data_IF_149228538202
#
_entry.id   IF_149228538202
#
_cell.length_a   1.000
_cell.length_b   1.000
_cell.length_c   1.000
_cell.angle_alpha   90.00
_cell.angle_beta   90.00
_cell.angle_gamma   90.00
#
_symmetry.space_group_name_H-M   'P 1'
#
loop_
_entity.id
_entity.type
_entity.pdbx_description
1 polymer ?
#
# COMPACT_ATOMS: atom_id res chain seq x y z
N UNK A 1 1.63 -80.19 24.21
CA UNK A 1 0.09 -79.65 23.47
C UNK A 1 0.33 -78.93 22.57
N UNK A 2 -0.75 -79.17 21.54
CA UNK A 2 -0.75 -78.11 20.70
C UNK A 2 -2.00 -77.72 20.14
N UNK A 3 -2.33 -76.75 19.47
CA UNK A 3 -3.56 -75.64 19.14
C UNK A 3 -3.84 -76.34 17.76
N UNK A 4 -5.27 -76.49 17.49
CA UNK A 4 -6.04 -76.65 15.67
C UNK A 4 -5.76 -75.76 15.10
N UNK A 5 -5.25 -75.74 13.82
CA UNK A 5 -5.60 -74.91 12.97
C UNK A 5 -5.85 -73.11 13.18
N UNK A 6 -5.62 -72.40 12.93
CA UNK A 6 -6.33 -71.16 13.63
C UNK A 6 -6.81 -70.86 14.62
N UNK A 7 -5.99 -71.62 15.94
CA UNK A 7 -6.00 -70.92 17.15
C UNK A 7 -4.21 -70.92 17.70
N UNK A 8 -4.28 -69.96 18.68
CA UNK A 8 -3.09 -69.61 19.17
C UNK A 8 -2.95 -70.12 20.61
N UNK A 9 -2.12 -70.26 21.11
CA UNK A 9 -1.40 -71.20 22.30
C UNK A 9 -1.07 -70.17 23.47
N UNK A 10 -1.51 -70.01 24.30
CA UNK A 10 -1.75 -69.44 25.65
C UNK A 10 -1.32 -70.14 27.12
N UNK A 11 0.17 -70.01 27.28
CA UNK A 11 0.19 -70.97 28.44
C UNK A 11 1.44 -71.72 27.73
N UNK A 12 1.83 -73.03 28.44
CA UNK A 12 2.90 -73.77 28.18
C UNK A 12 2.49 -74.77 27.47
N UNK A 13 3.36 -74.76 25.99
CA UNK A 13 3.24 -75.90 25.10
C UNK A 13 3.09 -77.54 26.10
N UNK A 14 3.90 -77.40 27.29
CA UNK A 14 4.62 -78.67 27.88
C UNK A 14 4.03 -78.50 29.62
N UNK A 15 3.13 -79.33 29.55
CA UNK A 15 2.40 -79.74 31.50
C UNK A 15 3.24 -80.62 32.08
N UNK A 16 3.11 -80.42 33.68
CA UNK A 16 4.07 -81.70 34.07
C UNK A 16 2.56 -82.27 35.16
N UNK A 17 3.14 -83.67 35.19
CA UNK A 17 1.85 -84.12 36.11
C UNK A 17 3.10 -84.38 37.68
N UNK A 18 2.48 -83.69 38.89
CA UNK A 18 3.22 -83.76 39.76
C UNK A 18 1.67 -84.00 41.02
N UNK A 19 2.42 -84.88 41.55
CA UNK A 19 1.67 -85.92 42.67
C UNK A 19 0.47 -86.62 41.90
N UNK A 20 0.12 -87.01 40.98
CA UNK A 20 -0.74 -87.66 40.59
C UNK A 20 -1.76 -86.50 39.51
N UNK A 21 -1.60 -85.37 39.51
CA UNK A 21 -2.30 -84.25 39.09
C UNK A 21 -1.49 -83.63 38.15
N UNK A 22 -2.05 -83.44 36.89
CA UNK A 22 -1.71 -82.64 36.08
C UNK A 22 -1.86 -81.20 36.64
N UNK A 23 -0.76 -80.45 35.73
CA UNK A 23 -0.92 -79.07 35.42
C UNK A 23 -1.75 -78.26 34.57
N UNK A 24 -2.45 -77.29 34.85
CA UNK A 24 -3.72 -76.65 33.99
C UNK A 24 -3.17 -76.80 32.62
N UNK A 25 -4.19 -77.08 31.66
CA UNK A 25 -3.41 -77.01 30.37
C UNK A 25 -3.65 -75.77 29.72
N UNK A 26 -2.83 -75.24 28.29
CA UNK A 26 -2.69 -74.16 27.93
C UNK A 26 -4.33 -73.82 27.40
N UNK A 27 -4.51 -72.48 26.64
CA UNK A 27 -5.61 -72.21 26.26
C UNK A 27 -5.17 -71.87 24.88
N UNK A 28 -5.81 -72.78 23.84
CA UNK A 28 -6.62 -72.18 22.56
C UNK A 28 -7.24 -71.38 22.52
N UNK A 29 -6.86 -70.03 21.98
CA UNK A 29 -7.50 -68.78 21.82
C UNK A 29 -7.50 -68.61 19.99
N UNK A 30 -8.93 -68.66 19.34
CA UNK A 30 -8.98 -68.38 18.35
C UNK A 30 -8.72 -67.39 17.30
N UNK A 31 -7.96 -67.72 16.24
CA UNK A 31 -7.68 -66.40 15.16
C UNK A 31 -8.47 -66.15 14.74
N UNK A 32 -9.09 -64.80 14.72
CA UNK A 32 -10.15 -64.19 13.64
C UNK A 32 -9.65 -63.47 12.96
N UNK A 33 -9.71 -63.60 11.55
CA UNK A 33 -8.90 -62.78 10.72
C UNK A 33 -9.49 -61.78 10.64
N UNK A 34 -8.47 -60.58 10.01
CA UNK A 34 -9.55 -59.18 9.61
C UNK A 34 -9.43 -59.27 8.42
N UNK A 35 -10.04 -58.17 7.97
CA UNK A 35 -10.59 -57.56 6.71
C UNK A 35 -8.74 -57.29 6.06
N UNK A 36 -9.03 -56.51 5.13
CA UNK A 36 -7.52 -56.38 4.36
C UNK A 36 -7.43 -54.52 5.33
N UNK A 37 -5.92 -54.22 5.77
CA UNK A 37 -6.28 -52.71 6.79
C UNK A 37 -6.60 -51.79 5.90
N UNK A 38 -7.18 -50.71 6.43
CA UNK A 38 -7.70 -49.98 6.07
C UNK A 38 -6.67 -48.34 5.20
N UNK A 39 -6.98 -48.23 4.19
CA UNK A 39 -6.00 -46.83 3.45
C UNK A 39 -6.35 -45.94 3.90
N UNK A 40 -5.29 -45.28 4.02
CA UNK A 40 -5.35 -43.81 4.83
C UNK A 40 -4.60 -42.83 3.37
N UNK A 41 -5.54 -42.43 3.96
CA UNK A 41 -4.81 -40.58 2.80
C UNK A 41 -3.35 -39.93 2.98
N UNK A 42 -3.09 -39.85 1.73
CA UNK A 42 -1.86 -39.52 1.46
C UNK A 42 -0.76 -40.60 2.63
N UNK A 43 -0.98 -41.73 2.59
CA UNK A 43 0.43 -42.56 3.08
C UNK A 43 -0.21 -44.39 2.58
N UNK A 44 0.44 -45.09 2.93
CA UNK A 44 0.64 -46.26 2.44
C UNK A 44 1.28 -47.36 3.63
N UNK A 45 0.63 -48.91 3.56
CA UNK A 45 1.27 -50.16 4.55
C UNK A 45 2.46 -49.83 3.78
N UNK A 46 3.20 -50.08 4.82
CA UNK A 46 4.91 -50.18 5.16
C UNK A 46 5.27 -51.69 4.63
N UNK A 47 5.80 -51.88 3.32
CA UNK A 47 6.02 -53.22 2.62
C UNK A 47 6.84 -54.17 3.86
N UNK A 48 7.33 -54.07 4.59
CA UNK A 48 7.50 -55.13 5.68
C UNK A 48 6.54 -55.47 6.30
N UNK A 49 5.73 -54.74 6.71
CA UNK A 49 4.44 -54.80 6.91
C UNK A 49 3.31 -56.11 6.41
N UNK A 50 3.41 -55.88 5.06
CA UNK A 50 2.43 -56.48 3.79
C UNK A 50 2.13 -57.89 4.75
N UNK A 51 1.39 -58.40 4.39
CA UNK A 51 0.79 -60.03 4.87
C UNK A 51 -0.24 -60.10 3.88
N UNK A 52 -0.20 -62.01 3.49
CA UNK A 52 -1.49 -62.22 2.46
C UNK A 52 -2.85 -62.41 3.30
N UNK A 53 -2.30 -62.45 4.62
CA UNK A 53 -4.01 -62.97 5.70
C UNK A 53 -3.29 -62.07 6.91
N UNK A 54 -4.53 -61.43 7.96
CA UNK A 54 -3.83 -60.78 8.91
C UNK A 54 -5.43 -61.56 9.77
N UNK A 55 -4.58 -62.14 11.48
CA UNK A 55 -4.99 -62.25 12.16
C UNK A 55 -5.30 -61.39 13.72
N UNK A 56 -5.59 -61.75 14.81
CA UNK A 56 -6.09 -60.87 15.53
C UNK A 56 -4.49 -60.94 16.28
N UNK A 57 -4.28 -58.95 17.05
CA UNK A 57 -2.78 -59.49 17.46
C UNK A 57 -1.80 -58.98 15.90
N UNK A 58 -2.42 -59.34 14.78
CA UNK A 58 -1.41 -58.67 13.97
C UNK A 58 -0.90 -56.86 13.96
N UNK A 59 -0.34 -56.46 13.76
CA UNK A 59 0.17 -55.38 13.55
C UNK A 59 0.47 -54.86 11.94
N UNK A 60 0.18 -53.74 11.39
CA UNK A 60 0.38 -53.20 10.60
C UNK A 60 0.58 -51.83 10.92
N UNK A 61 2.05 -51.33 10.20
CA UNK A 61 2.73 -50.07 10.03
C UNK A 61 2.61 -49.56 9.01
N UNK A 62 2.04 -47.94 8.87
CA UNK A 62 2.20 -47.15 8.03
C UNK A 62 2.92 -46.17 7.56
N UNK A 63 3.53 -45.36 6.46
CA UNK A 63 4.31 -44.46 5.90
C UNK A 63 3.35 -43.66 5.30
N UNK A 64 3.93 -41.99 5.33
CA UNK A 64 3.42 -40.93 4.46
C UNK A 64 3.94 -41.02 3.51
N UNK A 65 3.22 -40.21 2.45
CA UNK A 65 3.94 -39.51 1.27
C UNK A 65 5.06 -38.54 1.78
N UNK A 66 6.01 -38.19 0.48
CA UNK A 66 6.55 -37.06 0.39
C UNK A 66 5.73 -35.84 0.95
N UNK A 67 6.05 -35.28 2.20
CA UNK A 67 5.60 -33.92 2.47
C UNK A 67 4.74 -34.00 3.41
N UNK A 68 4.54 -34.77 4.21
CA UNK A 68 3.73 -35.58 5.28
C UNK A 68 4.20 -36.21 6.14
N UNK A 69 3.73 -36.30 7.20
CA UNK A 69 3.88 -37.32 8.30
C UNK A 69 3.30 -37.61 9.58
N UNK A 70 3.24 -38.55 9.64
CA UNK A 70 2.10 -39.55 10.72
C UNK A 70 2.11 -38.70 12.01
N UNK A 71 0.81 -38.27 12.31
CA UNK A 71 0.28 -37.49 13.10
C UNK A 71 -0.26 -38.42 14.05
N UNK A 72 -0.23 -38.74 15.47
CA UNK A 72 -0.09 -39.55 15.98
C UNK A 72 0.24 -41.49 16.09
N UNK A 73 -0.57 -42.15 16.49
CA UNK A 73 0.17 -43.88 16.12
C UNK A 73 0.44 -44.18 15.00
N UNK A 74 1.41 -44.75 14.84
CA UNK A 74 1.79 -45.18 13.25
C UNK A 74 1.49 -46.39 12.78
N UNK A 75 1.03 -46.87 13.84
CA UNK A 75 0.13 -48.66 13.28
C UNK A 75 -1.14 -48.92 13.94
N UNK A 76 -1.72 -49.85 13.42
CA UNK A 76 -3.12 -50.00 13.45
C UNK A 76 -2.77 -51.82 13.92
N UNK A 77 -3.69 -52.04 14.56
CA UNK A 77 -3.44 -53.72 14.91
C UNK A 77 -5.05 -54.33 14.32
N UNK A 78 -4.82 -55.64 14.29
CA UNK A 78 -6.06 -56.54 14.38
C UNK A 78 -6.81 -56.79 16.00
N UNK A 79 -7.82 -56.48 15.70
CA UNK A 79 -8.61 -56.89 17.05
C UNK A 79 -9.93 -57.50 16.54
N UNK A 80 -9.81 -59.05 17.14
CA UNK A 80 -11.46 -59.60 17.10
C UNK A 80 -11.70 -59.72 15.59
N UNK A 81 -11.22 -59.65 14.50
CA UNK A 81 -11.63 -59.50 13.33
C UNK A 81 -11.62 -57.83 12.83
N UNK A 82 -11.38 -56.98 13.65
CA UNK A 82 -11.64 -55.03 13.85
C UNK A 82 -9.83 -54.83 13.31
N UNK A 83 -9.75 -53.81 12.92
CA UNK A 83 -8.61 -52.70 12.92
C UNK A 83 -9.00 -51.56 13.74
N UNK A 84 -7.71 -51.30 14.52
CA UNK A 84 -8.10 -50.11 15.33
C UNK A 84 -7.81 -49.12 14.58
N UNK A 85 -8.01 -47.79 15.11
CA UNK A 85 -7.67 -46.25 14.48
C UNK A 85 -6.36 -46.56 14.16
N UNK A 86 -6.82 -46.05 12.68
CA UNK A 86 -5.53 -46.01 11.65
C UNK A 86 -4.91 -44.44 11.59
N UNK A 87 -3.43 -44.17 11.36
CA UNK A 87 -2.92 -42.76 11.64
C UNK A 87 -3.53 -41.84 10.77
N UNK A 88 -3.20 -40.76 10.89
CA UNK A 88 -3.66 -39.36 10.03
C UNK A 88 -2.04 -38.82 9.31
N UNK A 89 -2.06 -38.94 7.60
CA UNK A 89 -0.70 -38.16 7.28
C UNK A 89 -1.04 -36.67 7.32
N UNK A 90 -0.48 -35.96 8.04
CA UNK A 90 -0.83 -34.16 8.10
C UNK A 90 0.79 -34.00 7.13
N UNK A 91 -0.02 -32.49 6.44
CA UNK A 91 1.47 -32.23 6.18
C UNK A 91 2.59 -31.70 7.07
N UNK A 92 3.56 -31.44 6.41
CA UNK A 92 5.06 -31.42 7.40
C UNK A 92 5.34 -29.98 7.82
N UNK A 93 5.66 -29.69 8.93
CA UNK A 93 5.69 -28.80 9.29
C UNK A 93 6.86 -28.09 9.18
N UNK A 94 7.22 -27.01 8.84
CA UNK A 94 8.70 -26.40 8.63
C UNK A 94 9.11 -26.24 10.14
N UNK A 95 10.71 -26.14 9.99
CA UNK A 95 11.61 -25.76 11.29
C UNK A 95 11.78 -24.59 11.42
N UNK A 96 12.76 -23.73 12.30
CA UNK A 96 12.52 -22.17 12.17
C UNK A 96 12.62 -21.67 10.35
N UNK A 97 12.55 -20.05 11.23
CA UNK A 97 12.08 -19.13 9.85
C UNK A 97 13.93 -19.28 9.32
N UNK A 98 13.92 -19.29 8.09
CA UNK A 98 15.36 -18.67 7.57
C UNK A 98 15.83 -17.26 7.58
N UNK A 99 16.84 -17.44 8.17
CA UNK A 99 17.36 -16.02 8.47
C UNK A 99 17.72 -15.19 7.21
N UNK A 100 17.38 -14.20 7.00
CA UNK A 100 17.21 -13.02 6.01
C UNK A 100 18.49 -11.92 6.14
N UNK A 101 19.64 -11.63 5.86
CA UNK A 101 20.57 -10.53 5.84
C UNK A 101 19.35 -9.03 5.99
N UNK A 102 20.01 -8.40 6.82
CA UNK A 102 20.08 -7.49 7.58
C UNK A 102 17.94 -7.38 7.48
N UNK A 103 17.66 -8.76 8.35
CA UNK A 103 16.07 -8.89 8.61
C UNK A 103 15.80 -9.80 9.43
N UNK A 104 14.82 -9.31 10.47
CA UNK A 104 14.41 -9.98 11.70
C UNK A 104 13.47 -10.71 11.46
N UNK A 105 13.06 -11.76 11.78
CA UNK A 105 11.67 -12.54 12.35
C UNK A 105 11.14 -11.94 13.29
N UNK A 106 10.34 -11.25 13.08
CA UNK A 106 9.35 -10.94 13.83
C UNK A 106 8.74 -12.23 15.79
N UNK A 107 8.43 -13.20 15.19
CA UNK A 107 8.51 -14.25 15.99
C UNK A 107 9.40 -15.45 15.96
N UNK A 108 10.14 -15.76 16.67
CA UNK A 108 10.98 -16.92 16.52
C UNK A 108 10.33 -17.58 17.37
N UNK A 109 9.86 -18.77 16.39
CA UNK A 109 9.54 -20.32 16.93
C UNK A 109 10.61 -21.08 16.56
N UNK A 110 10.48 -22.29 16.92
CA UNK A 110 11.28 -23.47 16.48
C UNK A 110 10.37 -24.51 15.05
N UNK A 111 8.86 -23.89 15.32
CA UNK A 111 8.47 -24.84 14.32
C UNK A 111 6.98 -24.15 14.03
N UNK A 112 6.70 -24.53 12.70
CA UNK A 112 5.69 -23.49 12.04
C UNK A 112 5.11 -24.71 11.15
N UNK A 113 3.29 -24.58 11.58
CA UNK A 113 2.79 -25.57 10.79
C UNK A 113 2.50 -25.03 9.57
N UNK A 114 2.44 -26.54 8.99
CA UNK A 114 1.64 -25.94 7.05
C UNK A 114 1.02 -24.93 7.22
N UNK A 115 1.16 -24.12 6.15
CA UNK A 115 -0.06 -22.90 5.99
C UNK A 115 0.22 -21.64 6.64
N UNK A 116 1.22 -22.21 8.31
CA UNK A 116 1.68 -20.78 9.01
C UNK A 116 2.98 -19.80 8.10
N UNK A 117 2.40 -18.50 8.44
CA UNK A 117 3.68 -17.79 7.60
C UNK A 117 4.75 -16.63 9.05
N UNK A 118 6.02 -16.63 8.31
CA UNK A 118 6.78 -15.95 9.84
C UNK A 118 7.20 -14.60 8.86
N UNK A 119 6.96 -13.09 9.84
CA UNK A 119 6.86 -12.31 9.17
C UNK A 119 8.22 -11.91 9.75
N UNK A 120 8.63 -11.02 8.78
CA UNK A 120 10.06 -10.34 8.69
C UNK A 120 10.12 -8.75 8.71
N UNK A 121 10.88 -7.66 9.50
CA UNK A 121 11.06 -6.18 9.63
C UNK A 121 12.69 -5.94 9.15
N UNK A 122 12.99 -5.49 8.30
CA UNK A 122 14.03 -5.21 7.56
C UNK A 122 14.82 -4.21 9.00
N UNK A 123 16.67 -4.52 9.04
CA UNK A 123 17.20 -3.38 9.87
C UNK A 123 16.84 -2.02 9.47
N UNK A 124 17.72 -1.11 10.52
CA UNK A 124 17.51 0.47 9.71
C UNK A 124 18.29 0.90 8.44
N UNK A 125 18.05 1.62 7.30
CA UNK A 125 18.46 1.61 5.75
C UNK A 125 18.54 0.96 5.19
N UNK A 126 17.50 -0.54 5.66
CA UNK A 126 16.68 -1.40 4.48
C UNK A 126 15.49 -1.88 4.87
N UNK A 127 14.66 -2.10 3.27
CA UNK A 127 13.48 -1.95 3.07
C UNK A 127 12.98 -3.64 2.32
N UNK A 128 12.17 -3.89 2.99
CA UNK A 128 11.52 -4.93 2.43
C UNK A 128 11.57 -5.07 0.95
N UNK A 129 11.45 -6.00 0.31
CA UNK A 129 11.19 -6.36 -1.10
C UNK A 129 10.67 -7.63 -1.64
N UNK A 130 9.42 -7.98 -2.33
CA UNK A 130 9.02 -8.82 -2.56
C UNK A 130 7.92 -9.46 -1.55
N UNK A 131 7.61 -9.11 -0.44
CA UNK A 131 6.74 -9.77 0.44
C UNK A 131 7.05 -9.35 1.96
N UNK A 132 5.98 -9.22 3.02
CA UNK A 132 7.17 -8.92 4.26
C UNK A 132 6.67 -10.80 5.29
N UNK A 133 6.92 -11.66 4.43
CA UNK A 133 6.25 -12.88 4.89
C UNK A 133 6.97 -14.38 4.65
N UNK A 134 7.48 -15.05 5.09
CA UNK A 134 7.92 -16.50 4.47
C UNK A 134 6.57 -17.59 4.93
N UNK A 135 5.97 -18.17 3.85
CA UNK A 135 5.03 -19.28 3.86
C UNK A 135 5.84 -20.40 4.28
N UNK A 136 5.06 -20.99 4.71
CA UNK A 136 5.69 -22.72 5.28
C UNK A 136 4.59 -23.74 4.39
N UNK A 137 4.88 -24.52 3.56
CA UNK A 137 4.29 -26.00 2.36
C UNK A 137 5.03 -26.54 2.25
N UNK A 138 4.23 -27.59 2.83
CA UNK A 138 5.47 -28.97 3.18
C UNK A 138 6.37 -29.60 3.05
N UNK A 139 6.68 -28.39 5.17
CA UNK A 139 8.10 -28.53 5.12
C UNK A 139 9.11 -28.12 4.54
N UNK A 140 8.85 -26.75 3.69
CA UNK A 140 9.18 -26.29 3.17
C UNK A 140 9.38 -24.14 2.77
N UNK A 141 9.75 -23.68 3.48
CA UNK A 141 9.77 -22.43 3.28
C UNK A 141 9.62 -22.02 1.63
N UNK A 142 8.45 -20.76 1.75
CA UNK A 142 8.36 -20.57 0.17
C UNK A 142 8.24 -18.84 0.33
N UNK A 143 8.24 -18.04 -0.87
CA UNK A 143 8.18 -16.60 -0.59
C UNK A 143 9.05 -16.05 0.34
N UNK A 144 10.39 -16.83 0.97
CA UNK A 144 11.40 -15.84 1.88
C UNK A 144 11.44 -14.15 1.31
N UNK A 145 11.86 -13.35 2.05
CA UNK A 145 11.65 -11.99 1.73
C UNK A 145 13.35 -11.61 1.61
N UNK A 146 13.08 -10.40 0.92
CA UNK A 146 14.44 -9.90 0.91
C UNK A 146 14.62 -8.57 1.47
N UNK A 147 15.71 -7.82 2.01
CA UNK A 147 15.18 -6.40 2.67
C UNK A 147 16.58 -6.00 1.84
N UNK A 148 16.86 -5.20 1.25
CA UNK A 148 17.40 -4.12 0.39
C UNK A 148 17.56 -2.81 0.74
N UNK A 149 18.75 -2.58 0.50
CA UNK A 149 19.29 -1.28 0.96
C UNK A 149 18.09 -0.27 0.39
N UNK A 150 17.83 1.11 1.43
CA UNK A 150 17.35 2.13 1.06
C UNK A 150 18.60 3.66 0.69
N UNK A 151 19.36 3.35 0.76
CA UNK A 151 20.74 4.24 0.40
C UNK A 151 20.57 4.40 -1.10
N UNK A 152 21.07 5.78 -1.13
CA UNK A 152 21.53 5.76 -2.55
C UNK A 152 23.18 5.93 -2.86
N UNK A 153 23.20 5.51 -4.46
CA UNK A 153 24.61 5.75 -4.75
C UNK A 153 25.20 7.05 -4.92
N UNK A 154 26.48 7.51 -4.40
CA UNK A 154 26.70 8.68 -5.30
C UNK A 154 25.95 9.82 -6.15
N UNK A 155 25.81 11.01 -5.21
CA UNK A 155 24.71 11.73 -6.72
C UNK A 155 25.32 11.86 -7.71
N UNK A 156 24.22 11.62 -8.90
CA UNK A 156 25.12 12.11 -10.27
C UNK A 156 24.83 13.59 -10.55
N UNK A 157 26.53 13.81 -11.52
CA UNK A 157 26.96 15.29 -11.72
C UNK A 157 25.75 15.55 -12.67
N UNK A 158 24.93 16.68 -11.79
CA UNK A 158 24.56 17.43 -12.59
C UNK A 158 25.41 18.89 -13.59
N UNK A 159 24.70 18.82 -15.08
CA UNK A 159 25.67 19.83 -15.67
C UNK A 159 25.64 21.27 -15.43
N UNK A 160 26.88 21.92 -15.67
CA UNK A 160 27.20 23.32 -15.55
C UNK A 160 26.96 23.64 -13.72
N UNK A 161 27.14 22.66 -13.14
CA UNK A 161 27.15 22.75 -11.67
C UNK A 161 28.35 22.02 -10.78
N UNK A 162 28.55 22.06 -9.91
CA UNK A 162 29.34 21.17 -8.69
C UNK A 162 28.72 21.30 -7.65
N UNK A 163 28.86 19.91 -6.96
CA UNK A 163 28.36 19.37 -5.49
C UNK A 163 29.36 20.28 -4.63
N UNK A 164 28.60 20.98 -3.96
CA UNK A 164 29.25 21.76 -2.56
C UNK A 164 29.66 21.03 -1.44
N UNK A 165 29.65 19.60 -1.13
CA UNK A 165 30.02 18.62 0.20
C UNK A 165 30.91 17.58 -0.53
N UNK A 166 31.83 16.69 0.26
CA UNK A 166 32.19 15.89 -0.38
C UNK A 166 31.67 14.78 -0.55
N UNK A 167 31.86 14.01 -1.87
CA UNK A 167 31.13 12.53 -2.19
C UNK A 167 31.42 11.52 -1.19
N UNK A 168 30.44 11.34 -0.53
CA UNK A 168 30.28 10.14 0.30
C UNK A 168 30.22 8.79 -0.78
N UNK A 169 30.75 7.41 -0.29
CA UNK A 169 30.23 6.17 -1.04
C UNK A 169 29.37 5.94 -1.14
N UNK A 170 28.08 6.43 0.16
CA UNK A 170 26.71 5.69 0.46
C UNK A 170 25.89 7.06 1.10
N UNK A 171 24.58 7.65 0.41
CA UNK A 171 23.97 8.34 1.61
C UNK A 171 22.58 7.59 1.59
N UNK A 172 22.40 8.05 3.54
CA UNK A 172 21.14 7.46 3.81
C UNK A 172 19.58 8.00 2.85
N UNK A 173 18.58 7.11 3.34
CA UNK A 173 17.63 7.66 2.77
C UNK A 173 16.91 8.69 3.50
N UNK A 174 16.69 9.98 3.02
CA UNK A 174 16.03 11.47 3.68
C UNK A 174 17.11 12.31 3.91
N UNK A 175 19.08 11.81 3.19
CA UNK A 175 19.77 12.92 3.07
C UNK A 175 20.14 13.53 2.01
N UNK A 176 20.27 14.86 1.89
CA UNK A 176 20.03 15.56 1.06
C UNK A 176 21.17 16.29 0.80
N UNK A 177 22.29 16.71 -0.56
CA UNK A 177 23.11 17.23 -1.14
C UNK A 177 22.61 18.46 -1.61
N UNK A 178 23.68 19.32 -1.53
CA UNK A 178 23.38 20.60 -2.46
C UNK A 178 24.50 20.91 -3.43
N UNK A 179 23.79 21.37 -4.39
CA UNK A 179 24.24 21.69 -6.11
C UNK A 179 24.34 22.87 -6.29
N UNK A 180 26.14 23.60 -6.63
CA UNK A 180 25.78 25.38 -6.99
C UNK A 180 26.50 25.13 -8.47
N UNK A 181 25.63 26.07 -8.93
CA UNK A 181 25.83 26.52 -10.07
C UNK A 181 27.09 26.84 -10.29
N UNK A 182 27.61 26.40 -11.62
CA UNK A 182 28.99 26.79 -12.49
C UNK A 182 28.80 28.44 -12.41
N UNK A 183 30.63 28.94 -12.95
CA UNK A 183 30.04 30.13 -12.77
C UNK A 183 29.62 30.73 -14.22
N UNK A 184 28.08 31.66 -14.32
CA UNK A 184 27.73 31.38 -15.60
C UNK A 184 26.83 31.29 -15.80
N UNK A 185 26.05 30.39 -14.93
CA UNK A 185 24.59 29.53 -14.37
C UNK A 185 23.85 29.83 -13.57
N UNK A 186 23.00 29.72 -13.73
CA UNK A 186 21.84 29.95 -12.22
C UNK A 186 20.81 29.11 -12.30
N UNK A 187 20.58 28.87 -10.84
CA UNK A 187 19.81 27.27 -11.00
C UNK A 187 18.13 28.10 -11.80
N UNK A 188 17.51 26.78 -12.15
CA UNK A 188 15.76 27.17 -12.22
C UNK A 188 14.90 27.28 -11.35
N UNK A 189 14.30 28.24 -11.61
CA UNK A 189 13.39 29.11 -11.09
C UNK A 189 12.43 27.95 -9.58
N UNK A 190 12.17 26.92 -10.30
CA UNK A 190 11.19 25.84 -9.80
C UNK A 190 11.71 25.04 -8.83
N UNK A 191 13.09 25.20 -8.96
CA UNK A 191 13.51 24.03 -8.15
C UNK A 191 14.96 24.12 -7.08
N UNK A 192 15.12 23.53 -6.06
CA UNK A 192 16.07 23.85 -5.06
C UNK A 192 17.39 23.51 -5.70
N UNK A 193 18.25 23.97 -4.96
CA UNK A 193 19.78 23.41 -5.77
C UNK A 193 20.09 22.09 -4.63
N UNK A 194 19.20 21.90 -3.60
CA UNK A 194 19.26 20.56 -3.05
C UNK A 194 18.02 19.60 -3.54
N UNK A 195 19.24 18.32 -3.97
CA UNK A 195 18.64 16.95 -4.12
C UNK A 195 18.56 16.44 -3.09
N UNK A 196 17.25 15.31 -2.82
CA UNK A 196 17.56 14.53 -1.72
C UNK A 196 17.43 12.92 -1.84
N UNK A 197 17.84 11.73 -1.16
CA UNK A 197 18.11 10.66 -1.94
C UNK A 197 16.78 9.67 -0.97
N UNK A 198 15.61 9.07 -1.80
CA UNK A 198 15.03 9.05 -1.12
C UNK A 198 14.85 7.10 -1.94
N UNK A 199 14.81 6.33 -1.16
CA UNK A 199 14.87 4.94 -1.50
C UNK A 199 15.97 4.35 -2.66
N UNK A 200 17.01 5.00 -2.57
CA UNK A 200 18.40 4.55 -3.49
C UNK A 200 17.64 5.42 -4.52
N UNK A 201 17.02 6.38 -4.89
CA UNK A 201 16.98 7.63 -6.18
C UNK A 201 17.28 8.54 -5.60
N UNK A 202 17.65 9.51 -6.22
CA UNK A 202 18.26 11.26 -5.97
C UNK A 202 17.05 11.78 -7.07
N UNK A 203 15.94 12.57 -5.68
CA UNK A 203 14.99 13.39 -6.32
C UNK A 203 15.47 14.78 -6.03
N UNK A 204 14.36 15.37 -6.92
CA UNK A 204 14.62 16.91 -6.93
C UNK A 204 16.08 17.42 -7.60
N UNK A 205 16.82 16.74 -8.24
CA UNK A 205 17.82 16.98 -9.08
C UNK A 205 17.90 18.50 -9.80
N UNK A 206 18.81 19.44 -9.54
CA UNK A 206 18.73 20.75 -10.49
C UNK A 206 18.95 21.02 -11.41
N UNK A 207 18.56 22.21 -11.95
CA UNK A 207 18.94 22.41 -13.51
C UNK A 207 19.74 23.23 -13.39
N UNK A 208 20.71 24.12 -13.91
CA UNK A 208 21.59 24.86 -14.18
C UNK A 208 21.53 25.49 -15.35
N UNK A 209 20.82 26.86 -15.58
CA UNK A 209 20.84 27.41 -17.15
C UNK A 209 21.65 28.69 -16.70
N UNK A 210 22.41 28.69 -18.21
CA UNK A 210 23.12 30.02 -18.65
C UNK A 210 22.33 31.21 -18.03
N UNK A 211 23.55 31.76 -17.53
CA UNK A 211 23.13 33.57 -17.18
C UNK A 211 23.59 34.61 -18.35
N UNK A 212 22.53 35.33 -18.35
CA UNK A 212 22.59 36.45 -19.39
C UNK A 212 22.31 36.30 -21.04
N UNK A 213 21.51 35.06 -21.30
CA UNK A 213 20.32 35.22 -22.00
C UNK A 213 19.28 36.34 -21.98
N UNK A 214 19.03 37.27 -23.18
CA UNK A 214 18.00 38.17 -22.73
C UNK A 214 16.86 36.87 -23.08
N UNK A 215 15.48 37.50 -22.07
CA UNK A 215 14.61 37.27 -22.39
C UNK A 215 13.64 38.12 -23.27
N UNK A 216 12.63 37.48 -24.09
CA UNK A 216 11.86 38.25 -25.10
C UNK A 216 10.73 39.45 -24.23
N UNK A 217 9.55 39.25 -24.94
CA UNK A 217 8.87 39.98 -24.87
C UNK A 217 8.15 39.81 -23.58
N UNK A 218 7.86 40.17 -22.50
CA UNK A 218 7.04 39.38 -21.05
C UNK A 218 5.72 38.75 -21.32
N UNK A 219 5.86 38.25 -20.48
CA UNK A 219 4.59 37.43 -20.49
C UNK A 219 3.24 37.92 -20.63
N UNK A 220 2.36 37.27 -21.61
CA UNK A 220 1.01 38.14 -21.96
C UNK A 220 -0.16 37.55 -20.29
N UNK A 221 -0.76 38.77 -19.40
CA UNK A 221 -1.58 38.26 -18.52
C UNK A 221 -3.14 38.82 -19.01
N UNK A 222 -4.19 37.51 -18.93
CA UNK A 222 -5.22 38.09 -19.28
C UNK A 222 -5.68 39.36 -18.72
N UNK A 223 -6.30 40.29 -19.39
CA UNK A 223 -7.25 41.40 -18.98
C UNK A 223 -5.88 42.56 -18.54
N UNK A 224 -4.77 42.07 -18.05
CA UNK A 224 -3.43 42.90 -17.73
C UNK A 224 -2.64 43.12 -18.66
N UNK A 225 -2.02 44.65 -18.03
CA UNK A 225 -0.87 44.64 -19.79
C UNK A 225 0.59 45.43 -18.15
N UNK A 226 1.41 45.71 -18.69
CA UNK A 226 2.46 46.16 -17.81
C UNK A 226 2.35 47.88 -18.41
N UNK A 227 2.85 48.21 -17.26
CA UNK A 227 2.53 49.61 -17.09
C UNK A 227 3.72 50.82 -18.07
N UNK A 228 4.73 49.59 -18.48
CA UNK A 228 5.75 50.36 -19.40
C UNK A 228 5.96 49.88 -20.94
N UNK A 229 6.06 50.74 -21.63
CA UNK A 229 6.48 50.20 -23.20
C UNK A 229 7.18 48.22 -23.27
N UNK A 230 6.35 47.76 -23.84
CA UNK A 230 6.79 46.42 -24.28
C UNK A 230 8.52 46.49 -25.25
N UNK A 231 9.04 45.89 -24.58
CA UNK A 231 10.57 45.96 -25.52
C UNK A 231 10.53 44.38 -26.25
N UNK A 232 11.37 44.38 -27.35
CA UNK A 232 11.83 43.18 -27.60
C UNK A 232 12.48 42.22 -27.33
N UNK A 233 13.48 42.72 -26.35
CA UNK A 233 14.26 41.97 -25.55
C UNK A 233 14.74 42.12 -24.41
N UNK A 234 14.90 42.09 -23.27
CA UNK A 234 15.16 42.18 -21.93
C UNK A 234 16.55 42.07 -21.18
N UNK A 235 17.32 42.80 -20.62
CA UNK A 235 18.70 41.72 -19.87
C UNK A 235 18.14 41.55 -18.75
N UNK A 236 18.73 40.20 -18.49
CA UNK A 236 19.08 39.79 -16.97
C UNK A 236 19.15 41.00 -15.99
N UNK A 237 17.97 40.84 -15.03
CA UNK A 237 17.72 41.77 -13.82
C UNK A 237 17.03 43.03 -14.19
N UNK A 238 16.74 43.00 -15.82
CA UNK A 238 15.93 43.92 -15.95
C UNK A 238 13.92 43.98 -15.22
N UNK A 239 12.94 44.75 -14.99
CA UNK A 239 11.53 44.56 -14.63
C UNK A 239 10.97 44.85 -15.67
N UNK A 240 9.28 44.30 -15.12
CA UNK A 240 8.21 44.84 -15.50
C UNK A 240 7.55 44.95 -14.78
N UNK A 241 6.65 45.89 -14.53
CA UNK A 241 5.49 46.62 -13.62
C UNK A 241 3.77 45.93 -14.06
N UNK A 242 3.45 44.90 -13.99
CA UNK A 242 1.84 44.46 -14.03
C UNK A 242 0.96 45.58 -13.76
N UNK A 243 -0.43 45.64 -13.99
CA UNK A 243 -1.31 46.34 -13.93
C UNK A 243 -2.05 45.62 -14.21
N UNK A 244 -3.58 45.49 -13.55
CA UNK A 244 -4.84 45.15 -13.81
C UNK A 244 -5.83 46.25 -14.08
N UNK A 245 -6.61 45.99 -14.78
CA UNK A 245 -7.53 46.91 -15.40
C UNK A 245 -8.69 47.31 -13.77
N UNK A 246 -9.59 48.32 -13.77
CA UNK A 246 -10.33 48.74 -13.02
C UNK A 246 -11.12 47.61 -11.89
N UNK A 247 -11.15 47.51 -11.24
CA UNK A 247 -12.26 46.42 -10.03
C UNK A 247 -11.85 45.11 -10.30
N UNK A 248 -10.13 44.73 -11.12
CA UNK A 248 -9.30 44.04 -11.09
C UNK A 248 -8.80 43.78 -9.78
N UNK A 249 -8.54 42.04 -9.15
CA UNK A 249 -7.32 42.17 -8.44
C UNK A 249 -6.08 41.57 -8.97
N UNK A 250 -5.32 42.04 -8.73
CA UNK A 250 -3.71 41.31 -8.78
C UNK A 250 -3.42 40.49 -7.95
N UNK A 251 -3.05 39.15 -8.27
CA UNK A 251 -2.82 38.08 -7.81
C UNK A 251 -1.03 37.32 -7.91
N UNK A 252 -0.40 37.81 -7.65
CA UNK A 252 1.13 37.56 -7.42
C UNK A 252 2.11 38.42 -7.40
N UNK A 253 2.56 38.49 -7.53
CA UNK A 253 4.11 39.69 -7.91
C UNK A 253 3.64 40.37 -9.04
N UNK A 254 3.82 41.53 -8.31
CA UNK A 254 3.53 43.29 -9.33
C UNK A 254 4.44 43.31 -10.05
N UNK A 255 6.02 43.01 -10.11
CA UNK A 255 6.58 43.50 -10.56
C UNK A 255 7.45 41.75 -11.26
N UNK A 256 7.61 41.79 -11.81
CA UNK A 256 8.36 40.39 -12.94
C UNK A 256 9.74 41.12 -13.41
N UNK A 257 10.40 40.00 -13.57
CA UNK A 257 11.78 40.67 -13.55
C UNK A 257 12.29 39.18 -14.37
N UNK A 258 13.17 39.75 -15.85
CA UNK A 258 14.01 38.43 -16.12
C UNK A 258 15.18 38.42 -15.74
N UNK A 259 15.46 36.86 -15.11
CA UNK A 259 16.71 36.47 -15.18
C UNK A 259 16.89 35.53 -16.16
N UNK A 260 18.14 34.98 -16.41
CA UNK A 260 19.05 35.18 -17.65
C UNK A 260 18.08 34.11 -18.05
N UNK A 261 16.99 34.66 -19.29
CA UNK A 261 16.80 34.57 -20.67
C UNK A 261 14.89 34.00 -20.01
N UNK A 262 14.81 33.83 -18.54
CA UNK A 262 13.37 33.13 -18.29
C UNK A 262 12.61 34.14 -17.50
N UNK A 263 11.64 34.79 -17.74
CA UNK A 263 10.79 35.63 -17.01
C UNK A 263 10.13 34.89 -15.49
N UNK A 264 10.11 35.73 -14.39
CA UNK A 264 9.58 35.61 -13.41
C UNK A 264 7.94 34.66 -13.30
N UNK A 265 7.42 34.66 -12.88
CA UNK A 265 5.71 34.07 -12.89
C UNK A 265 5.04 35.36 -12.95
N UNK A 266 4.49 35.51 -13.76
CA UNK A 266 3.33 37.00 -14.12
C UNK A 266 2.37 36.65 -13.06
N UNK A 267 1.85 37.16 -12.98
CA UNK A 267 0.69 38.18 -11.74
C UNK A 267 -0.86 37.61 -12.51
N UNK A 268 -1.64 37.00 -12.14
CA UNK A 268 -3.13 36.64 -12.62
C UNK A 268 -4.22 37.99 -11.99
N UNK A 269 -4.98 38.37 -13.14
CA UNK A 269 -5.86 39.33 -12.93
C UNK A 269 -6.76 38.68 -12.46
N UNK A 270 -7.77 38.80 -11.67
CA UNK A 270 -9.32 38.06 -11.46
C UNK A 270 -9.63 39.23 -11.51
N UNK A 271 -10.99 38.58 -12.28
CA UNK A 271 -11.87 39.21 -12.50
C UNK A 271 -12.95 39.57 -11.87
N UNK A 272 -13.73 41.18 -11.85
CA UNK A 272 -14.69 41.65 -10.90
C UNK A 272 -16.25 40.37 -11.46
N UNK A 273 -16.86 40.24 -10.60
CA UNK A 273 -18.32 40.08 -10.89
C UNK A 273 -19.19 41.30 -11.04
N UNK A 274 -19.89 41.10 -11.79
CA UNK A 274 -21.15 42.06 -12.25
C UNK A 274 -22.72 41.52 -11.73
N UNK A 275 -22.96 41.83 -10.86
CA UNK A 275 -24.73 41.61 -10.54
C UNK A 275 -25.25 42.09 -11.09
N UNK A 276 -25.66 41.48 -12.54
CA UNK A 276 -26.66 41.57 -13.75
C UNK A 276 -27.80 41.99 -13.67
N UNK A 277 -28.47 42.77 -13.90
CA UNK A 277 -29.97 42.61 -13.52
C UNK A 277 -31.03 41.73 -14.32
N UNK A 278 -30.79 41.03 -15.24
CA UNK A 278 -31.25 40.29 -16.06
C UNK A 278 -31.04 38.98 -14.94
N UNK A 279 -29.89 38.73 -14.37
CA UNK A 279 -29.52 36.99 -13.73
C UNK A 279 -30.74 37.69 -11.80
N UNK A 280 -30.39 39.02 -11.86
CA UNK A 280 -31.42 39.36 -10.62
C UNK A 280 -33.06 38.96 -11.06
N UNK A 281 -33.20 39.06 -12.05
CA UNK A 281 -34.98 39.12 -12.58
C UNK A 281 -35.31 37.73 -12.88
N UNK A 282 -34.37 37.04 -12.90
CA UNK A 282 -34.69 35.47 -13.45
C UNK A 282 -34.59 34.99 -12.41
N UNK A 283 -33.85 35.32 -11.07
CA UNK A 283 -34.10 34.42 -9.83
C UNK A 283 -34.72 35.56 -8.82
N UNK A 284 -35.46 36.30 -8.99
CA UNK A 284 -36.41 36.98 -8.64
C UNK A 284 -36.42 37.56 -7.21
N UNK A 285 -35.19 38.21 -7.26
CA UNK A 285 -34.01 38.65 -6.39
C UNK A 285 -33.68 40.01 -6.35
N UNK A 286 -33.55 41.24 -6.00
CA UNK A 286 -32.89 42.54 -6.06
C UNK A 286 -31.72 42.61 -4.79
N UNK A 287 -30.83 43.36 -4.81
CA UNK A 287 -29.79 44.54 -4.42
C UNK A 287 -30.05 44.64 -2.82
N UNK A 288 -30.25 44.34 -1.51
CA UNK A 288 -30.63 44.05 -0.51
C UNK A 288 -30.75 45.43 -0.15
N UNK A 289 -29.65 46.58 -0.37
CA UNK A 289 -29.31 48.07 -0.22
C UNK A 289 -29.61 48.86 -1.94
N UNK A 290 -30.71 49.43 -1.95
CA UNK A 290 -31.06 50.02 -3.26
C UNK A 290 -30.08 51.58 -3.38
N UNK A 291 -29.67 52.11 -2.43
CA UNK A 291 -29.20 52.84 -2.75
C UNK A 291 -27.79 53.06 -3.26
N UNK A 292 -27.09 51.94 -3.10
CA UNK A 292 -25.96 51.65 -3.75
C UNK A 292 -26.31 50.50 -4.55
N UNK A 293 -26.39 51.28 -6.45
CA UNK A 293 -25.96 50.43 -7.10
C UNK A 293 -24.26 49.66 -7.54
N UNK A 294 -24.08 49.02 -5.97
CA UNK A 294 -22.51 48.37 -6.49
C UNK A 294 -22.85 46.95 -7.58
N UNK A 295 -22.77 47.34 -8.74
CA UNK A 295 -23.06 46.71 -10.25
C UNK A 295 -21.91 46.05 -10.17
N UNK A 296 -20.90 46.26 -9.70
CA UNK A 296 -18.99 45.79 -9.94
C UNK A 296 -18.83 45.29 -8.46
N UNK A 297 -18.37 43.95 -7.92
CA UNK A 297 -17.79 43.46 -6.50
C UNK A 297 -16.50 42.89 -7.17
N UNK A 298 -15.19 43.38 -6.85
CA UNK A 298 -14.22 43.06 -6.77
C UNK A 298 -13.98 41.24 -6.54
N UNK A 299 -13.02 40.44 -7.08
CA UNK A 299 -12.86 39.29 -6.23
C UNK A 299 -12.73 39.28 -4.65
N UNK A 300 -13.40 37.96 -4.13
CA UNK A 300 -13.61 37.89 -2.90
C UNK A 300 -14.52 38.95 -2.16
N UNK A 301 -15.02 39.99 -2.98
CA UNK A 301 -16.15 40.91 -2.25
C UNK A 301 -17.51 40.08 -2.03
N UNK A 302 -18.17 40.17 -1.15
CA UNK A 302 -19.46 40.03 -0.90
C UNK A 302 -20.54 41.02 -1.31
N UNK A 303 -21.58 40.11 -1.58
CA UNK A 303 -22.59 41.09 -2.39
C UNK A 303 -23.92 39.98 -1.88
N UNK A 304 -24.79 41.02 -0.92
CA UNK A 304 -25.89 40.85 -0.64
C UNK A 304 -27.35 41.01 -1.03
N UNK A 305 -28.25 40.47 -1.17
CA UNK A 305 -29.23 40.25 -1.91
C UNK A 305 -30.60 40.18 -1.26
N UNK A 306 -31.64 40.31 -1.53
CA UNK A 306 -33.15 40.21 -0.75
C UNK A 306 -34.02 40.10 -2.01
N UNK A 307 -35.22 38.88 -1.17
CA UNK A 307 -36.13 38.38 -2.47
C UNK A 307 -36.94 39.97 -2.86
N UNK A 308 -37.19 39.84 -4.02
CA UNK A 308 -38.23 40.69 -4.79
C UNK A 308 -39.63 40.82 -3.73
N UNK A 309 -40.58 41.73 -3.68
CA UNK A 309 -41.96 41.67 -3.03
C UNK A 309 -43.15 40.51 -3.72
N UNK A 310 -43.31 39.83 -2.58
CA UNK A 310 -44.09 38.58 -2.68
C UNK A 310 -43.64 37.34 -3.32
N UNK A 311 -42.25 37.23 -3.01
CA UNK A 311 -41.47 35.88 -3.05
C UNK A 311 -40.53 35.68 -2.01
N UNK A 312 -40.06 34.70 -1.58
CA UNK A 312 -39.61 33.75 -0.26
C UNK A 312 -38.55 32.87 -0.90
N UNK A 313 -37.65 33.34 -0.08
CA UNK A 313 -36.05 32.00 0.07
C UNK A 313 -36.69 30.69 0.83
N UNK A 314 -36.35 29.90 0.18
CA UNK A 314 -36.29 28.49 1.25
C UNK A 314 -35.41 28.64 2.67
N UNK A 315 -35.58 27.96 3.68
CA UNK A 315 -35.47 28.13 5.00
C UNK A 315 -33.59 27.64 4.78
N UNK A 316 -33.22 28.41 5.10
CA UNK A 316 -31.33 27.73 5.35
C UNK A 316 -30.45 28.64 3.58
N UNK A 317 -31.39 29.02 3.04
CA UNK A 317 -30.85 29.89 1.99
C UNK A 317 -29.97 31.11 2.13
N UNK A 318 -28.69 30.76 1.75
CA UNK A 318 -28.07 31.90 1.88
C UNK A 318 -27.95 33.00 0.99
N UNK A 319 -28.50 34.50 1.20
CA UNK A 319 -28.53 35.54 0.44
C UNK A 319 -27.86 36.30 0.39
N UNK A 320 -26.38 36.03 0.91
CA UNK A 320 -25.22 36.65 0.23
C UNK A 320 -23.95 35.36 -0.53
N UNK A 321 -23.46 36.19 -1.48
CA UNK A 321 -21.95 35.69 -2.39
C UNK A 321 -21.24 36.48 -2.29
N UNK A 322 -20.01 35.76 -2.47
CA UNK A 322 -18.72 36.21 -3.06
C UNK A 322 -18.75 35.93 -4.26
N UNK A 323 -17.90 36.90 -4.81
CA UNK A 323 -17.35 37.40 -6.31
C UNK A 323 -16.43 36.06 -6.42
N UNK A 324 -16.47 35.15 -7.06
CA UNK A 324 -15.67 33.74 -7.69
C UNK A 324 -15.08 33.92 -9.08
N UNK A 325 -13.85 34.79 -9.16
CA UNK A 325 -13.68 35.08 -11.02
C UNK A 325 -14.41 35.40 -11.95
N UNK A 326 -15.33 36.46 -11.88
CA UNK A 326 -16.36 36.91 -12.29
C UNK A 326 -17.53 36.15 -12.26
N UNK A 327 -17.83 34.91 -11.32
CA UNK A 327 -19.14 34.31 -11.43
C UNK A 327 -19.39 34.90 -9.85
N UNK A 328 -20.92 35.26 -9.82
CA UNK A 328 -21.67 34.93 -9.14
C UNK A 328 -22.67 33.98 -8.66
N UNK A 329 -22.93 33.10 -7.65
CA UNK A 329 -23.80 32.52 -7.26
C UNK A 329 -24.72 33.25 -6.84
N UNK A 330 -26.16 33.34 -7.92
CA UNK A 330 -26.89 34.13 -7.05
C UNK A 330 -28.33 32.97 -6.34
N UNK A 331 -29.05 33.50 -5.20
CA UNK A 331 -29.86 32.79 -4.77
C UNK A 331 -31.15 32.71 -5.53
N UNK A 332 -32.08 32.40 -5.12
CA UNK A 332 -33.23 32.34 -6.24
C UNK A 332 -34.45 32.04 -4.68
N UNK A 333 -35.50 33.19 -5.64
CA UNK A 333 -36.59 33.22 -4.63
C UNK A 333 -37.98 32.74 -5.48
N UNK A 334 -38.99 32.25 -5.02
CA UNK A 334 -39.60 31.49 -5.14
C UNK A 334 -41.40 32.31 -4.72
N UNK A 335 -42.16 32.38 -5.84
CA UNK A 335 -43.52 32.87 -4.98
C UNK A 335 -44.23 32.18 -4.05
N UNK A 336 -44.34 30.76 -4.22
CA UNK A 336 -44.77 29.73 -3.38
C UNK A 336 -43.64 28.85 -2.72
N UNK A 337 -43.40 28.61 -1.55
CA UNK A 337 -41.83 27.93 -1.02
C UNK A 337 -42.22 26.55 -0.72
N UNK A 338 -43.94 26.75 -1.24
CA UNK A 338 -44.33 24.90 -1.03
C UNK A 338 -44.20 24.03 -2.09
N UNK A 339 -43.89 24.76 -3.55
CA UNK A 339 -44.10 24.28 -4.69
C UNK A 339 -42.37 23.12 -5.19
N UNK A 340 -41.73 23.18 -3.98
CA UNK A 340 -40.24 22.50 -4.05
C UNK A 340 -40.25 21.41 -3.54
N UNK A 341 -41.25 21.23 -3.06
CA UNK A 341 -41.71 19.06 -2.07
C UNK A 341 -41.87 18.44 -3.86
N UNK A 342 -41.95 19.19 -4.98
CA UNK A 342 -42.42 18.03 -6.35
C UNK A 342 -41.49 18.28 -6.97
N UNK A 343 -39.88 18.04 -7.34
CA UNK A 343 -39.36 17.76 -7.97
C UNK A 343 -38.25 17.01 -7.74
#
# INVERSE_FOLDING_TARGET
MRCNRGYKMLGSSVIHCINGRWEQPPECIRLVPCKNPPTINNGNILESSKQDKYVTDDVVKYGCKSGFHISGADQSTCLNGQWTTSPKCTEDPCDEAPEVAHGTVVEKRKIFNHGESAKYICDNGFRISGGDSASCAEGKWLKIPTCVTTSCEPPPAVRNSMLTEELKDSYESGEKVTYTCNRGYSLERSLSGEAQCENTQWMNLPVCRKIGEQCGPPPTVQFGDTTGIRKPNYKSGESVEYRCPNYHILKGEKVVRCMNGVWEEAPVCLEPCTAKEKDMEENRIQLRWRDYKKLYSKHGEEIEFACKPGHEAPPGTQMRTACQQGKLQYPKCFTNVRDLAKR
#
